data_IF_884870393371
#
_entry.id   IF_884870393371
#
_cell.length_a   1.000
_cell.length_b   1.000
_cell.length_c   1.000
_cell.angle_alpha   90.00
_cell.angle_beta   90.00
_cell.angle_gamma   90.00
#
_symmetry.space_group_name_H-M   'P 1'
#
loop_
_entity.id
_entity.type
_entity.pdbx_description
1 polymer ?
#
# COMPACT_ATOMS: atom_id res chain seq x y z
N UNK A 1 -2.20 12.44 13.91
CA UNK A 1 -0.49 11.30 13.15
C UNK A 1 -0.05 12.21 11.90
N UNK A 2 1.14 12.31 11.27
CA UNK A 2 1.49 13.01 9.93
C UNK A 2 1.28 11.71 9.14
N UNK A 3 0.59 11.73 7.63
CA UNK A 3 0.42 11.10 6.98
C UNK A 3 1.13 11.85 5.45
N UNK A 4 1.62 10.61 4.68
CA UNK A 4 2.44 11.02 3.47
C UNK A 4 1.44 12.18 2.57
N UNK A 5 0.46 10.94 2.39
CA UNK A 5 -0.83 11.88 1.71
C UNK A 5 -1.43 13.08 2.02
N UNK A 6 -1.32 13.45 3.17
CA UNK A 6 -1.97 15.26 3.27
C UNK A 6 -1.14 15.80 2.16
N UNK A 7 0.16 15.69 1.52
CA UNK A 7 0.58 16.31 0.53
C UNK A 7 -0.27 16.60 -0.08
N UNK A 8 -0.70 15.05 -1.06
CA UNK A 8 -1.35 15.34 -2.26
C UNK A 8 -2.85 15.58 -2.01
N UNK A 9 -3.68 15.36 -0.73
CA UNK A 9 -4.81 15.91 -1.06
C UNK A 9 -4.91 17.43 -0.81
N UNK A 10 -3.95 18.46 0.10
CA UNK A 10 -3.75 19.62 0.15
C UNK A 10 -3.26 19.90 -1.19
N UNK A 11 -2.80 19.47 -2.13
CA UNK A 11 -2.39 19.91 -3.47
C UNK A 11 -3.66 19.94 -4.11
N UNK A 12 -4.33 18.81 -4.09
CA UNK A 12 -5.87 19.15 -4.85
C UNK A 12 -6.40 19.55 -4.86
N UNK A 13 -6.20 20.10 -3.42
CA UNK A 13 -7.26 20.95 -2.66
C UNK A 13 -7.14 22.19 -3.52
N UNK A 14 -6.23 22.84 -3.41
CA UNK A 14 -5.81 24.17 -4.14
C UNK A 14 -5.43 23.96 -5.53
N UNK A 15 -4.97 23.05 -6.23
CA UNK A 15 -4.84 23.21 -7.91
C UNK A 15 -5.56 22.67 -8.62
N UNK A 16 -6.60 21.52 -8.22
CA UNK A 16 -7.18 20.36 -8.98
C UNK A 16 -8.72 20.99 -9.08
N UNK A 17 -8.98 20.66 -10.54
CA UNK A 17 -10.21 21.34 -10.88
C UNK A 17 -11.34 19.60 -10.90
N UNK A 18 -11.07 18.49 -11.00
CA UNK A 18 -11.26 17.04 -10.83
C UNK A 18 -11.52 16.84 -9.46
N UNK A 19 -12.92 15.86 -9.33
CA UNK A 19 -12.98 15.05 -8.02
C UNK A 19 -11.68 14.25 -7.55
N UNK A 20 -11.87 13.81 -6.13
CA UNK A 20 -11.07 13.65 -5.97
C UNK A 20 -11.41 12.24 -5.44
N UNK A 21 -11.05 10.62 -5.51
CA UNK A 21 -11.32 9.40 -5.15
C UNK A 21 -10.16 8.90 -4.05
N UNK A 22 -10.55 8.76 -3.07
CA UNK A 22 -9.35 8.41 -1.86
C UNK A 22 -9.66 6.61 -1.62
N UNK A 23 -8.78 6.16 -2.19
CA UNK A 23 -8.80 4.37 -1.52
C UNK A 23 -8.37 4.06 -0.85
N UNK A 24 -8.46 2.63 -0.51
CA UNK A 24 -7.30 1.70 0.14
C UNK A 24 -7.88 0.98 1.59
N UNK A 25 -7.78 0.32 2.36
CA UNK A 25 -8.44 -0.57 3.05
C UNK A 25 -9.07 -0.36 4.17
N UNK A 26 -9.70 -0.52 4.94
CA UNK A 26 -10.69 -0.11 6.23
C UNK A 26 -9.72 0.58 7.24
N UNK A 27 -9.87 1.45 8.01
CA UNK A 27 -9.00 1.81 9.21
C UNK A 27 -7.58 2.22 8.94
N UNK A 28 -7.41 2.44 7.69
CA UNK A 28 -6.14 3.23 7.25
C UNK A 28 -6.12 4.71 7.78
N UNK A 29 -7.70 5.25 7.93
CA UNK A 29 -7.45 6.87 8.01
C UNK A 29 -7.51 8.16 6.99
N UNK A 30 -8.37 6.97 6.26
CA UNK A 30 -8.94 7.68 4.61
C UNK A 30 -9.94 8.92 5.40
N UNK A 31 -11.02 8.61 6.13
CA UNK A 31 -12.16 9.90 6.49
C UNK A 31 -11.11 10.76 7.28
N UNK A 32 -10.59 10.60 8.16
CA UNK A 32 -9.80 11.23 9.12
C UNK A 32 -8.83 12.44 8.62
N UNK A 33 -8.00 11.81 7.53
CA UNK A 33 -6.69 12.53 6.74
C UNK A 33 -7.74 13.88 6.01
N UNK A 34 -8.63 13.30 5.13
CA UNK A 34 -9.55 14.27 4.10
C UNK A 34 -10.12 15.29 5.17
N UNK A 35 -10.84 14.62 6.51
CA UNK A 35 -11.66 16.18 7.24
C UNK A 35 -10.42 16.65 8.03
N UNK A 36 -9.11 16.53 8.04
CA UNK A 36 -8.06 17.13 8.90
C UNK A 36 -7.25 18.24 7.06
N UNK A 37 -7.39 17.72 6.16
CA UNK A 37 -6.54 18.44 5.25
C UNK A 37 -7.87 19.41 4.57
N UNK A 38 -9.14 19.47 4.79
CA UNK A 38 -10.10 20.11 4.15
C UNK A 38 -10.49 21.55 5.05
N UNK A 39 -10.31 21.40 7.31
CA UNK A 39 -10.00 21.94 7.78
C UNK A 39 -8.85 22.60 7.69
N UNK A 40 -7.49 22.14 7.29
CA UNK A 40 -6.60 22.93 7.32
C UNK A 40 -6.49 24.42 6.01
N UNK A 41 -7.12 23.96 5.13
CA UNK A 41 -7.37 24.36 3.77
C UNK A 41 -8.28 25.69 4.14
N UNK A 42 -9.13 25.86 5.07
CA UNK A 42 -9.79 26.55 5.13
C UNK A 42 -11.53 27.10 4.38
N UNK A 43 -11.44 25.89 3.62
CA UNK A 43 -12.79 25.47 3.24
C UNK A 43 -13.45 24.70 4.25
N UNK A 44 -15.11 25.57 3.64
CA UNK A 44 -16.33 24.81 4.09
C UNK A 44 -16.45 23.38 3.92
N UNK A 45 -16.47 22.46 4.77
CA UNK A 45 -16.66 21.16 5.04
C UNK A 45 -18.01 20.77 4.88
N UNK A 46 -19.02 20.44 3.72
CA UNK A 46 -19.79 19.53 3.71
C UNK A 46 -19.58 18.03 3.72
N UNK A 47 -20.18 17.49 4.49
CA UNK A 47 -19.63 15.43 4.71
C UNK A 47 -21.29 15.01 4.74
N UNK A 48 -21.74 14.10 3.60
CA UNK A 48 -22.53 12.76 4.00
C UNK A 48 -21.82 11.83 3.65
N UNK A 49 -22.12 10.46 5.33
CA UNK A 49 -21.60 9.61 5.64
C UNK A 49 -22.28 8.30 5.12
N UNK A 50 -22.57 7.63 4.41
CA UNK A 50 -23.39 6.63 4.13
C UNK A 50 -23.58 5.66 4.37
N UNK A 51 -22.94 5.43 5.89
CA UNK A 51 -22.95 4.37 6.60
C UNK A 51 -23.50 5.21 7.79
N UNK A 52 -23.13 6.35 8.13
CA UNK A 52 -24.03 6.95 9.54
C UNK A 52 -25.49 7.41 8.97
N UNK A 53 -25.45 8.12 7.70
CA UNK A 53 -26.69 8.25 7.38
C UNK A 53 -27.64 7.84 6.23
N UNK A 54 -28.20 6.58 6.41
CA UNK A 54 -28.47 5.35 5.13
C UNK A 54 -29.53 5.99 4.53
N UNK A 55 -30.49 6.83 5.57
CA UNK A 55 -31.68 7.58 4.51
C UNK A 55 -31.05 8.51 3.18
N UNK A 56 -29.46 9.31 3.29
CA UNK A 56 -29.02 9.91 2.36
C UNK A 56 -29.20 8.71 1.15
N UNK A 57 -28.44 7.88 1.03
CA UNK A 57 -28.34 6.31 0.29
C UNK A 57 -29.69 6.53 -0.53
N UNK A 58 -30.96 6.26 -0.34
CA UNK A 58 -32.27 6.64 -0.71
C UNK A 58 -32.27 7.96 -0.93
N UNK A 59 -32.33 8.99 -0.63
CA UNK A 59 -32.09 10.29 -1.70
C UNK A 59 -31.40 10.61 -2.22
N UNK A 60 -30.09 10.38 -2.43
CA UNK A 60 -29.13 10.48 -3.27
C UNK A 60 -28.94 9.59 -4.95
N UNK A 61 -29.43 8.05 -4.54
CA UNK A 61 -29.43 7.41 -5.45
C UNK A 61 -30.36 6.99 -6.23
N UNK A 62 -31.95 7.65 -5.89
CA UNK A 62 -32.94 8.02 -6.99
C UNK A 62 -32.27 7.87 -8.58
N UNK A 63 -33.10 7.38 -9.76
CA UNK A 63 -33.10 7.86 -10.91
C UNK A 63 -33.45 9.26 -11.24
N UNK A 64 -32.26 10.08 -11.05
CA UNK A 64 -32.50 11.47 -11.39
C UNK A 64 -31.26 12.05 -12.35
N UNK A 65 -31.75 13.10 -13.02
CA UNK A 65 -30.57 13.73 -13.81
C UNK A 65 -29.45 14.23 -12.57
N UNK A 66 -28.47 14.89 -13.17
CA UNK A 66 -26.90 15.54 -13.01
C UNK A 66 -27.61 16.60 -12.18
N UNK A 67 -28.45 17.16 -12.76
CA UNK A 67 -29.55 18.80 -12.21
C UNK A 67 -29.93 18.53 -10.87
N UNK A 68 -30.80 17.72 -11.15
CA UNK A 68 -31.93 16.99 -10.07
C UNK A 68 -31.42 16.86 -8.72
N UNK A 69 -29.49 16.08 -9.23
CA UNK A 69 -28.88 15.56 -7.82
C UNK A 69 -28.43 16.67 -7.21
N UNK A 70 -28.16 17.81 -8.27
CA UNK A 70 -27.49 18.83 -7.38
C UNK A 70 -28.13 19.60 -6.89
N UNK A 71 -29.50 19.71 -7.60
CA UNK A 71 -30.37 21.02 -6.76
C UNK A 71 -30.85 19.89 -5.35
N UNK A 72 -31.37 18.69 -5.38
CA UNK A 72 -31.16 18.10 -3.51
C UNK A 72 -30.11 18.05 -2.88
N UNK A 73 -28.86 18.03 -3.97
CA UNK A 73 -27.80 18.11 -2.89
C UNK A 73 -27.80 19.84 -1.80
N UNK A 74 -28.25 20.83 -3.36
CA UNK A 74 -28.24 22.22 -2.43
C UNK A 74 -29.13 21.83 -1.50
N UNK A 75 -30.21 21.41 -1.42
CA UNK A 75 -31.15 21.59 -0.59
C UNK A 75 -30.66 20.86 0.82
N UNK A 76 -29.97 20.18 1.15
CA UNK A 76 -29.59 20.00 2.72
C UNK A 76 -28.42 20.12 2.71
N UNK A 77 -27.58 21.30 2.26
CA UNK A 77 -26.39 21.95 2.37
C UNK A 77 -26.79 22.90 3.23
N UNK A 78 -26.39 23.36 4.77
CA UNK A 78 -26.56 24.41 5.68
C UNK A 78 -25.34 25.79 4.53
N UNK A 79 -26.53 26.67 5.31
CA UNK A 79 -26.26 28.05 4.41
C UNK A 79 -25.03 28.50 4.22
N UNK A 80 -23.98 28.24 5.33
CA UNK A 80 -22.35 28.30 5.00
C UNK A 80 -22.20 27.84 3.91
N UNK A 81 -22.07 27.06 3.34
CA UNK A 81 -21.87 26.02 2.21
C UNK A 81 -22.22 26.91 1.31
N UNK A 82 -20.68 27.80 0.91
CA UNK A 82 -20.68 28.79 -0.37
C UNK A 82 -20.25 28.11 -1.49
N UNK A 83 -20.73 28.22 -2.88
CA UNK A 83 -20.08 28.15 -4.31
C UNK A 83 -18.62 28.53 -4.08
N UNK A 84 -17.55 27.52 -4.59
CA UNK A 84 -16.48 27.87 -4.85
C UNK A 84 -15.38 27.65 -3.29
N UNK A 85 -15.98 27.68 -2.41
CA UNK A 85 -15.37 28.23 -0.98
C UNK A 85 -15.95 26.10 0.00
N UNK A 86 -16.84 25.37 -0.83
CA UNK A 86 -17.04 24.36 -0.38
C UNK A 86 -16.41 23.02 -0.66
N UNK A 87 -15.63 21.86 -0.19
CA UNK A 87 -15.58 20.87 -0.40
C UNK A 87 -16.73 20.06 -0.06
N UNK A 88 -17.04 19.67 -1.03
CA UNK A 88 -18.69 18.56 -0.64
C UNK A 88 -17.66 16.97 -0.29
N UNK A 89 -17.67 16.30 0.45
CA UNK A 89 -16.84 14.99 1.13
C UNK A 89 -18.20 13.84 0.95
N UNK A 90 -18.04 12.76 0.17
CA UNK A 90 -18.64 11.59 0.62
C UNK A 90 -18.42 10.72 1.15
N UNK A 91 -18.79 10.34 2.00
CA UNK A 91 -17.70 9.06 2.89
C UNK A 91 -18.27 7.75 2.74
N UNK A 92 -17.54 7.03 2.59
CA UNK A 92 -17.84 5.58 2.38
C UNK A 92 -19.18 5.01 1.04
N UNK A 93 -18.57 5.89 -0.08
CA UNK A 93 -19.26 6.21 -1.34
C UNK A 93 -19.47 4.44 -2.07
N UNK A 94 -19.09 3.67 -1.57
CA UNK A 94 -19.33 2.30 -2.19
C UNK A 94 -21.09 1.90 -1.37
N UNK A 95 -21.73 2.43 -0.93
CA UNK A 95 -22.93 2.46 -0.43
C UNK A 95 -23.90 3.15 -1.24
N UNK A 96 -23.29 4.17 -2.01
CA UNK A 96 -24.08 5.06 -3.11
C UNK A 96 -23.20 5.59 -4.40
N UNK A 97 -23.26 4.04 -5.25
CA UNK A 97 -21.79 4.18 -6.07
C UNK A 97 -22.26 4.86 -7.46
N UNK A 98 -23.24 5.27 -7.77
CA UNK A 98 -24.22 6.12 -8.58
C UNK A 98 -23.81 7.47 -8.52
N UNK A 99 -23.38 7.63 -7.45
CA UNK A 99 -22.49 9.12 -7.27
C UNK A 99 -21.05 9.56 -8.06
N UNK A 100 -20.57 8.50 -8.52
CA UNK A 100 -19.27 8.29 -9.06
C UNK A 100 -19.81 8.55 -10.76
N UNK A 101 -21.02 8.13 -11.25
CA UNK A 101 -21.21 8.06 -12.49
C UNK A 101 -21.42 9.49 -13.05
N UNK A 102 -22.03 10.69 -11.82
CA UNK A 102 -22.59 11.68 -12.30
C UNK A 102 -21.72 12.67 -11.76
N UNK A 103 -20.49 12.37 -11.09
CA UNK A 103 -19.36 13.17 -10.99
C UNK A 103 -18.67 13.60 -12.12
N UNK A 104 -18.88 13.28 -13.37
CA UNK A 104 -18.35 14.29 -14.39
C UNK A 104 -19.10 15.76 -14.85
N UNK A 105 -20.53 15.58 -14.77
CA UNK A 105 -21.26 16.83 -14.62
C UNK A 105 -21.20 17.46 -13.16
N UNK A 106 -20.95 17.13 -12.24
CA UNK A 106 -20.90 17.62 -11.22
C UNK A 106 -19.55 18.59 -11.06
N UNK A 107 -18.56 18.05 -11.75
CA UNK A 107 -16.70 18.93 -11.67
C UNK A 107 -17.21 20.02 -12.80
N UNK A 108 -17.63 19.42 -13.88
CA UNK A 108 -18.30 20.85 -15.24
C UNK A 108 -19.13 21.61 -14.94
N UNK A 109 -20.13 21.52 -14.04
CA UNK A 109 -20.86 22.58 -13.48
C UNK A 109 -19.95 23.38 -12.53
N UNK A 110 -19.40 23.08 -11.64
CA UNK A 110 -17.83 24.14 -10.88
C UNK A 110 -18.50 24.46 -9.78
N UNK A 111 -19.55 24.46 -9.18
CA UNK A 111 -19.87 24.87 -7.99
C UNK A 111 -19.30 24.72 -6.33
N UNK A 112 -18.97 23.22 -6.41
CA UNK A 112 -18.16 22.81 -5.49
C UNK A 112 -16.85 21.75 -5.92
N UNK A 113 -15.80 21.27 -4.98
CA UNK A 113 -15.03 20.17 -4.64
C UNK A 113 -15.55 19.32 -4.25
N UNK A 114 -15.53 18.06 -4.95
CA UNK A 114 -15.86 17.10 -4.49
C UNK A 114 -14.67 15.99 -4.42
N UNK A 115 -14.71 15.39 -2.74
CA UNK A 115 -13.93 14.05 -2.33
C UNK A 115 -14.57 13.14 -2.05
N UNK A 116 -14.21 12.13 -2.62
CA UNK A 116 -15.05 10.73 -2.08
C UNK A 116 -14.09 9.96 -1.48
N UNK A 117 -14.68 9.21 0.02
CA UNK A 117 -13.44 7.98 0.45
C UNK A 117 -14.59 6.62 -0.12
N UNK A 118 -13.92 5.45 0.22
CA UNK A 118 -14.18 4.23 0.21
C UNK A 118 -13.13 3.24 0.90
N UNK A 119 -13.58 2.52 1.00
CA UNK A 119 -12.89 0.83 1.24
C UNK A 119 -13.97 -0.22 0.19
N UNK A 120 -12.74 -1.13 -0.26
CA UNK A 120 -13.46 -1.87 -1.13
C UNK A 120 -13.60 -1.50 -2.41
N UNK A 121 -13.73 0.47 -2.88
CA UNK A 121 -14.04 0.46 -4.17
C UNK A 121 -13.24 -0.14 -5.52
N UNK A 122 -12.19 -1.00 -5.65
CA UNK A 122 -11.26 -1.78 -6.69
C UNK A 122 -12.39 -2.76 -6.83
N UNK A 123 -13.26 -3.61 -5.92
CA UNK A 123 -14.16 -4.21 -6.09
C UNK A 123 -15.55 -3.88 -6.55
N UNK A 124 -16.29 -2.76 -5.89
CA UNK A 124 -17.77 -2.40 -5.68
C UNK A 124 -17.89 -1.21 -7.58
N UNK A 125 -16.46 -0.77 -7.72
CA UNK A 125 -16.66 0.04 -9.00
C UNK A 125 -16.61 -0.77 -10.28
N UNK A 126 -16.33 -2.23 -9.93
CA UNK A 126 -16.41 -3.39 -11.54
C UNK A 126 -17.84 -3.17 -11.78
N UNK A 127 -18.77 -3.16 -11.09
CA UNK A 127 -20.65 -2.92 -11.55
C UNK A 127 -20.71 -1.81 -11.93
N UNK A 128 -19.84 -0.15 -11.87
CA UNK A 128 -20.47 0.61 -12.32
C UNK A 128 -19.86 1.06 -14.10
N UNK A 129 -20.79 1.61 -14.92
CA UNK A 129 -20.80 1.70 -16.19
C UNK A 129 -20.02 2.58 -17.02
N UNK A 130 -19.53 3.14 -16.34
CA UNK A 130 -18.20 4.29 -16.67
C UNK A 130 -18.07 5.20 -15.68
N UNK A 131 -16.85 4.90 -15.16
CA UNK A 131 -16.09 5.64 -14.33
C UNK A 131 -15.56 6.68 -15.57
N UNK A 132 -15.92 8.36 -14.94
CA UNK A 132 -15.66 9.35 -15.48
C UNK A 132 -14.04 9.77 -16.12
N UNK A 133 -13.55 8.91 -17.00
CA UNK A 133 -12.01 9.14 -17.55
C UNK A 133 -11.81 10.77 -17.40
N UNK A 134 -11.12 11.42 -16.73
CA UNK A 134 -10.53 12.76 -16.79
C UNK A 134 -10.65 13.64 -16.16
N UNK A 135 -12.47 13.49 -15.46
CA UNK A 135 -13.01 14.20 -14.30
C UNK A 135 -12.28 13.06 -12.58
N UNK A 136 -12.02 12.43 -12.50
CA UNK A 136 -11.69 11.63 -11.41
C UNK A 136 -9.96 11.62 -11.37
N UNK A 137 -9.34 12.02 -10.17
CA UNK A 137 -7.82 11.68 -9.59
C UNK A 137 -7.99 10.62 -8.28
N UNK A 138 -7.65 9.65 -8.89
CA UNK A 138 -7.55 8.22 -7.60
C UNK A 138 -6.35 8.42 -6.65
N UNK A 139 -6.45 8.45 -5.53
CA UNK A 139 -5.47 8.26 -4.73
C UNK A 139 -5.73 6.92 -3.68
N UNK A 140 -4.69 6.03 -3.87
CA UNK A 140 -4.24 4.71 -3.19
C UNK A 140 -3.67 5.20 -1.68
N UNK A 141 -4.55 5.28 -0.52
CA UNK A 141 -3.94 5.26 0.53
C UNK A 141 -3.08 3.35 1.08
N UNK A 142 -2.15 3.62 1.92
CA UNK A 142 -1.59 2.42 2.27
C UNK A 142 -1.76 2.37 3.85
N UNK A 143 -1.46 1.49 4.63
CA UNK A 143 -0.95 1.50 6.11
C UNK A 143 0.56 2.51 6.52
N UNK A 144 0.80 3.11 7.45
CA UNK A 144 1.71 3.93 7.74
C UNK A 144 2.88 3.11 7.64
N UNK A 145 3.78 3.47 6.43
CA UNK A 145 5.07 3.23 6.14
C UNK A 145 6.24 3.36 7.13
N UNK A 146 7.53 3.21 7.53
CA UNK A 146 8.09 3.43 8.22
C UNK A 146 8.95 4.69 8.52
N UNK A 147 8.44 5.29 7.48
CA UNK A 147 8.63 6.94 7.87
C UNK A 147 8.01 7.43 8.23
N UNK A 148 6.48 7.34 8.26
CA UNK A 148 5.56 7.64 9.32
C UNK A 148 5.15 6.96 10.91
N UNK A 149 5.64 6.34 10.91
CA UNK A 149 5.85 5.33 12.03
C UNK A 149 6.97 5.68 12.95
N UNK A 150 8.29 6.33 11.85
CA UNK A 150 9.14 7.19 12.67
C UNK A 150 9.03 8.87 13.07
N UNK A 151 8.33 9.10 11.98
CA UNK A 151 7.64 11.00 12.35
C UNK A 151 6.65 10.70 13.76
N UNK A 152 5.66 9.24 13.45
CA UNK A 152 4.79 9.26 14.75
C UNK A 152 5.19 8.95 16.08
N UNK A 153 6.64 8.57 16.04
CA UNK A 153 7.65 8.63 17.92
C UNK A 153 8.79 9.50 17.82
N UNK A 154 8.24 10.72 16.63
CA UNK A 154 9.26 11.86 17.21
C UNK A 154 10.46 11.63 16.52
N UNK A 155 10.72 10.99 15.95
CA UNK A 155 11.96 10.97 15.06
C UNK A 155 12.33 12.32 14.12
N UNK A 156 12.97 13.01 14.41
CA UNK A 156 13.27 14.23 13.87
C UNK A 156 13.62 14.34 12.31
N UNK A 157 13.49 15.36 11.78
CA UNK A 157 12.84 16.16 10.43
C UNK A 157 14.70 15.86 9.46
N UNK A 158 15.34 16.32 10.29
CA UNK A 158 16.99 15.96 10.58
C UNK A 158 17.43 14.80 10.24
N UNK A 159 17.21 13.67 11.37
CA UNK A 159 17.22 12.53 11.03
C UNK A 159 17.16 12.04 9.66
N UNK A 160 15.68 12.44 8.94
CA UNK A 160 15.46 11.76 8.09
C UNK A 160 15.87 12.05 6.95
N UNK A 161 16.48 13.38 6.90
CA UNK A 161 16.83 14.12 6.09
C UNK A 161 18.26 13.44 5.97
N UNK A 162 18.91 13.10 7.07
CA UNK A 162 20.21 12.69 7.14
C UNK A 162 20.38 11.33 6.17
N UNK A 163 19.62 10.24 6.91
CA UNK A 163 18.76 8.90 6.14
C UNK A 163 19.10 8.66 4.94
N UNK A 164 18.21 10.28 3.70
CA UNK A 164 18.40 10.55 2.41
C UNK A 164 19.43 10.65 2.16
N UNK A 165 20.13 11.78 2.77
CA UNK A 165 21.76 11.35 2.57
C UNK A 165 22.55 10.25 2.44
N UNK A 166 22.24 9.33 3.48
CA UNK A 166 23.26 8.74 3.61
C UNK A 166 22.76 7.44 2.33
N UNK A 167 21.94 7.49 2.05
CA UNK A 167 21.20 6.35 0.87
C UNK A 167 21.56 7.03 -0.11
N UNK A 168 21.46 8.17 -0.87
CA UNK A 168 22.00 8.84 -2.09
C UNK A 168 23.63 8.80 -2.29
N UNK A 169 23.83 9.05 -1.01
CA UNK A 169 25.18 8.89 -1.51
C UNK A 169 26.10 7.51 -0.83
N UNK A 170 25.36 6.87 -1.03
CA UNK A 170 25.50 5.40 -0.52
C UNK A 170 26.89 5.22 0.53
N UNK A 171 26.95 5.79 1.87
CA UNK A 171 27.49 6.16 3.10
C UNK A 171 26.79 5.52 4.21
N UNK A 172 27.75 4.81 5.12
CA UNK A 172 27.41 4.20 6.32
C UNK A 172 26.64 5.11 7.11
N UNK A 173 25.85 4.66 8.04
CA UNK A 173 24.82 5.39 9.17
C UNK A 173 26.28 5.15 10.23
N UNK A 174 25.99 6.54 11.22
CA UNK A 174 26.64 6.10 12.41
C UNK A 174 25.91 5.14 13.06
N UNK A 175 27.26 4.04 13.72
CA UNK A 175 26.88 3.01 14.29
C UNK A 175 25.41 2.84 15.46
N UNK A 176 25.73 4.20 16.45
CA UNK A 176 24.85 4.15 17.52
C UNK A 176 23.21 4.97 16.76
N UNK A 177 23.21 5.43 15.98
CA UNK A 177 22.09 5.69 15.26
C UNK A 177 21.60 4.85 14.59
N UNK A 178 22.40 3.99 13.58
CA UNK A 178 21.72 2.40 12.94
C UNK A 178 21.41 1.54 13.64
N UNK A 179 21.83 1.23 15.00
CA UNK A 179 21.44 0.49 16.04
C UNK A 179 20.37 1.09 16.45
N UNK A 180 19.88 2.28 17.03
CA UNK A 180 18.52 2.56 17.03
C UNK A 180 17.84 2.69 16.28
N UNK A 181 17.58 2.57 14.92
CA UNK A 181 16.72 2.78 14.03
C UNK A 181 16.04 1.33 13.61
N UNK A 182 17.46 0.46 13.96
CA UNK A 182 17.32 -0.88 13.43
C UNK A 182 16.16 -1.79 14.82
N UNK A 183 16.51 -0.97 15.75
CA UNK A 183 15.90 -1.66 17.00
C UNK A 183 14.15 -0.82 16.88
N UNK A 184 14.13 0.04 16.19
CA UNK A 184 12.55 1.05 15.94
C UNK A 184 12.26 -0.01 14.87
N UNK A 185 12.96 -0.38 14.06
CA UNK A 185 12.16 -1.07 12.68
C UNK A 185 11.60 -2.38 13.29
N UNK A 186 12.26 -2.99 14.23
CA UNK A 186 12.37 -4.61 14.89
C UNK A 186 10.68 -3.97 15.68
N UNK A 187 10.47 -3.39 16.62
CA UNK A 187 9.33 -2.62 16.92
C UNK A 187 8.09 -2.48 15.75
N UNK A 188 8.71 -1.88 14.61
CA UNK A 188 7.79 -1.55 13.70
C UNK A 188 7.05 -2.83 12.82
N UNK A 189 7.97 -4.11 12.82
CA UNK A 189 7.47 -5.28 12.67
C UNK A 189 6.72 -6.02 13.58
N UNK A 190 6.42 -5.61 14.47
CA UNK A 190 5.20 -6.00 15.28
C UNK A 190 3.94 -5.14 15.56
N UNK A 191 3.79 -3.53 15.42
CA UNK A 191 3.02 -2.43 15.66
C UNK A 191 2.39 -2.61 14.04
N UNK A 192 3.12 -2.62 13.34
CA UNK A 192 3.05 -2.62 11.76
C UNK A 192 2.70 -0.93 11.77
N UNK A 193 1.71 -0.74 10.60
CA UNK A 193 0.79 0.72 10.33
C UNK A 193 -0.32 0.99 10.55
N UNK A 194 -0.88 0.12 10.66
CA UNK A 194 -2.35 0.49 10.97
C UNK A 194 -2.72 1.77 12.58
N UNK A 195 -2.91 3.00 11.56
CA UNK A 195 -3.17 4.41 12.66
C UNK A 195 -3.09 4.28 14.17
N UNK A 196 -4.45 3.07 14.28
CA UNK A 196 -5.25 2.65 15.73
C UNK A 196 -3.93 1.88 16.50
N UNK A 197 -3.37 1.26 15.77
CA UNK A 197 -2.34 0.08 16.56
C UNK A 197 -1.00 0.72 16.99
N UNK A 198 -0.69 1.87 15.42
CA UNK A 198 0.40 3.04 16.53
C UNK A 198 -0.38 3.72 16.99
N UNK A 199 -1.06 4.49 17.12
CA UNK A 199 -1.67 5.26 18.66
C UNK A 199 -1.77 4.83 19.66
N UNK A 200 -2.06 3.23 20.12
CA UNK A 200 -2.09 2.72 21.20
C UNK A 200 -0.63 2.06 21.58
N UNK A 201 0.60 1.85 20.64
CA UNK A 201 2.14 2.04 20.62
C UNK A 201 1.82 3.15 21.31
N UNK A 202 1.73 4.27 20.47
CA UNK A 202 2.53 5.25 21.17
C UNK A 202 2.22 5.76 22.35
N UNK A 203 0.53 5.77 23.17
CA UNK A 203 0.07 6.09 24.15
C UNK A 203 0.23 5.31 25.23
N UNK A 204 0.81 3.43 25.00
CA UNK A 204 0.90 2.73 26.12
C UNK A 204 2.05 2.06 26.01
N UNK A 205 2.94 2.06 25.06
CA UNK A 205 3.93 1.16 24.56
C UNK A 205 3.67 -0.22 25.11
N UNK A 206 2.56 -1.18 25.67
CA UNK A 206 2.13 -2.17 25.78
C UNK A 206 2.13 -2.96 24.16
N UNK A 207 2.89 -3.84 23.87
CA UNK A 207 2.15 -4.94 23.08
C UNK A 207 1.32 -5.78 22.78
N UNK A 208 0.99 -5.49 23.87
CA UNK A 208 -0.38 -6.63 24.42
C UNK A 208 -1.53 -5.99 24.28
N UNK A 209 -1.41 -4.49 24.40
CA UNK A 209 -2.85 -3.53 23.47
C UNK A 209 -2.89 -3.27 22.82
N UNK A 210 -1.72 -3.19 22.02
CA UNK A 210 -1.30 -3.16 20.05
C UNK A 210 -2.09 -4.60 19.73
N UNK A 211 -1.72 -5.68 19.89
CA UNK A 211 -2.29 -7.04 19.64
C UNK A 211 -3.63 -7.12 19.92
N UNK A 212 -4.32 -6.42 20.62
CA UNK A 212 -6.35 -6.62 20.58
C UNK A 212 -6.47 -5.75 19.37
N UNK A 213 -5.90 -4.51 19.49
CA UNK A 213 -6.23 -3.82 18.34
C UNK A 213 -6.39 -4.18 16.84
N UNK A 214 -4.87 -4.87 16.99
CA UNK A 214 -5.18 -5.70 15.30
C UNK A 214 -5.72 -7.09 14.90
N UNK A 215 -6.21 -7.52 16.13
CA UNK A 215 -7.03 -8.55 16.46
C UNK A 215 -8.90 -8.28 15.76
N UNK A 216 -9.01 -6.73 16.56
CA UNK A 216 -9.82 -6.65 16.00
C UNK A 216 -10.31 -5.83 15.16
N UNK A 217 -9.06 -5.48 13.95
CA UNK A 217 -8.81 -4.94 12.59
C UNK A 217 -8.66 -6.24 12.17
N UNK A 218 -8.41 -6.94 12.25
CA UNK A 218 -8.29 -8.57 11.32
C UNK A 218 -9.64 -9.24 11.41
N UNK A 219 -11.06 -9.11 12.74
CA UNK A 219 -12.05 -9.50 12.86
C UNK A 219 -12.82 -8.81 11.72
N UNK A 220 -12.79 -7.28 11.89
CA UNK A 220 -13.70 -6.72 11.07
C UNK A 220 -13.12 -6.84 9.14
N UNK A 221 -12.14 -7.04 9.01
CA UNK A 221 -11.78 -7.60 7.76
C UNK A 221 -12.42 -8.81 7.46
N UNK A 222 -12.37 -9.99 7.94
CA UNK A 222 -12.89 -11.41 8.00
C UNK A 222 -14.83 -11.09 8.09
N UNK A 223 -15.42 -9.84 8.91
CA UNK A 223 -16.66 -9.84 8.16
C UNK A 223 -17.12 -9.26 7.33
N UNK A 224 -16.20 -8.23 6.81
CA UNK A 224 -16.40 -7.85 5.82
C UNK A 224 -16.19 -8.99 4.64
N UNK A 225 -15.33 -9.63 4.79
CA UNK A 225 -15.12 -10.32 3.61
C UNK A 225 -16.51 -11.34 3.22
N UNK A 226 -17.29 -11.04 4.29
CA UNK A 226 -18.81 -11.98 4.25
C UNK A 226 -20.00 -11.21 4.20
N UNK A 227 -19.60 -9.93 3.81
CA UNK A 227 -21.09 -9.23 3.31
C UNK A 227 -20.74 -8.92 1.90
N UNK A 228 -19.88 -9.27 0.92
CA UNK A 228 -19.73 -8.98 -0.21
C UNK A 228 -19.94 -10.68 -1.47
N UNK A 229 -19.49 -11.37 -0.65
CA UNK A 229 -19.50 -12.78 -1.49
C UNK A 229 -20.63 -13.75 -1.41
N UNK A 230 -20.91 -14.46 -1.95
CA UNK A 230 -21.73 -16.04 -2.23
C UNK A 230 -20.95 -16.62 -1.03
N UNK A 231 -21.90 -17.57 -0.26
CA UNK A 231 -21.21 -18.14 1.09
C UNK A 231 -19.96 -18.72 0.99
N UNK A 232 -19.93 -19.67 -0.62
CA UNK A 232 -19.00 -20.45 -0.84
C UNK A 232 -17.31 -19.99 -1.14
N UNK A 233 -17.78 -18.70 -1.41
CA UNK A 233 -16.20 -17.71 -1.91
C UNK A 233 -16.19 -17.10 -0.14
N UNK A 234 -17.03 -16.56 0.74
CA UNK A 234 -16.74 -16.51 2.15
C UNK A 234 -15.50 -16.75 2.40
N UNK A 235 -15.99 -17.97 2.68
CA UNK A 235 -15.16 -19.22 3.43
C UNK A 235 -13.90 -19.23 3.09
N UNK A 236 -13.81 -19.28 1.38
CA UNK A 236 -12.18 -19.26 0.73
C UNK A 236 -11.33 -17.89 1.03
N UNK A 237 -12.12 -17.36 0.89
CA UNK A 237 -11.43 -15.37 1.36
C UNK A 237 -10.83 -15.34 2.53
N UNK A 238 -11.84 -16.23 3.54
CA UNK A 238 -11.59 -16.05 5.08
C UNK A 238 -9.97 -16.57 5.10
N UNK A 239 -10.09 -18.22 4.78
CA UNK A 239 -8.94 -19.49 4.46
C UNK A 239 -7.83 -18.77 4.39
N UNK A 240 -8.07 -17.96 2.73
CA UNK A 240 -6.87 -17.67 1.93
C UNK A 240 -6.20 -16.49 2.82
N UNK A 241 -6.64 -15.47 3.45
CA UNK A 241 -6.03 -14.72 4.33
C UNK A 241 -5.77 -15.31 5.70
N UNK A 242 -6.12 -16.08 6.44
CA UNK A 242 -5.53 -17.03 7.35
C UNK A 242 -4.38 -17.91 7.53
N UNK A 243 -4.41 -18.07 5.89
CA UNK A 243 -3.12 -18.67 5.68
C UNK A 243 -1.63 -18.56 5.29
N UNK A 244 -1.70 -16.75 5.08
CA UNK A 244 -0.81 -16.42 4.59
C UNK A 244 0.85 -16.00 5.50
N UNK A 245 0.29 -16.11 7.16
CA UNK A 245 1.71 -16.40 7.40
C UNK A 245 2.27 -17.34 7.50
N UNK A 246 1.28 -18.62 7.33
CA UNK A 246 2.01 -20.17 7.06
C UNK A 246 2.63 -20.49 5.68
N UNK A 247 1.96 -19.86 4.77
CA UNK A 247 2.70 -19.78 3.03
C UNK A 247 4.01 -19.08 3.07
N UNK A 248 4.48 -18.08 3.89
CA UNK A 248 5.28 -16.94 4.02
C UNK A 248 6.49 -17.50 4.41
N UNK A 249 6.33 -18.29 5.69
CA UNK A 249 7.13 -19.30 6.37
C UNK A 249 7.46 -20.54 5.88
N UNK A 250 7.13 -21.02 4.68
CA UNK A 250 7.63 -22.16 4.09
C UNK A 250 9.20 -21.69 3.41
N UNK A 251 9.19 -22.64 3.17
CA UNK A 251 11.21 -22.46 2.35
C UNK A 251 10.63 -22.22 1.06
N UNK A 252 9.68 -23.02 0.49
CA UNK A 252 8.90 -22.60 -1.17
C UNK A 252 7.61 -21.25 -0.29
N UNK A 253 8.07 -20.35 -1.21
CA UNK A 253 7.02 -19.15 -0.18
C UNK A 253 5.78 -18.99 -1.23
N UNK A 254 5.67 -19.67 -2.62
CA UNK A 254 5.20 -19.81 -3.71
C UNK A 254 3.28 -20.08 -3.02
N UNK A 255 2.38 -19.09 -3.37
CA UNK A 255 1.45 -19.56 -2.26
C UNK A 255 0.89 -21.41 -3.24
N UNK A 256 0.71 -22.16 -2.49
CA UNK A 256 0.15 -23.60 -2.80
C UNK A 256 -0.83 -23.46 -2.46
N UNK A 257 -2.00 -24.07 -3.47
CA UNK A 257 -3.75 -24.02 -3.61
C UNK A 257 -3.77 -25.31 -2.95
N UNK A 258 -3.05 -26.91 -2.87
CA UNK A 258 -3.76 -27.47 -2.00
C UNK A 258 -3.45 -27.51 -0.64
N UNK A 259 -3.45 -26.59 -0.30
CA UNK A 259 -3.60 -26.00 1.25
C UNK A 259 -4.64 -25.90 1.67
N UNK A 260 -5.47 -25.34 0.91
CA UNK A 260 -6.92 -24.71 0.95
C UNK A 260 -7.88 -25.80 0.56
N UNK A 261 -7.88 -26.56 -0.69
CA UNK A 261 -8.39 -28.17 -1.10
C UNK A 261 -7.40 -29.03 -2.01
N UNK A 262 -7.63 -30.50 -1.75
CA UNK A 262 -6.87 -30.94 -2.52
C UNK A 262 -7.19 -31.12 -4.59
N UNK A 263 -8.32 -30.77 -4.74
CA UNK A 263 -8.76 -30.76 -6.08
C UNK A 263 -8.71 -29.75 -6.49
N UNK A 264 -8.34 -28.48 -6.07
CA UNK A 264 -8.52 -27.43 -6.82
C UNK A 264 -7.18 -26.62 -7.43
N UNK A 265 -7.70 -26.44 -8.84
CA UNK A 265 -7.08 -25.00 -9.43
C UNK A 265 -7.17 -23.75 -9.39
N UNK A 266 -6.23 -22.93 -9.66
CA UNK A 266 -6.30 -21.24 -9.96
C UNK A 266 -7.07 -20.87 -10.27
N UNK A 267 -7.58 -21.23 -10.98
CA UNK A 267 -8.81 -20.89 -11.89
C UNK A 267 -10.00 -19.99 -10.87
N UNK A 268 -10.15 -20.83 -10.19
CA UNK A 268 -11.72 -20.82 -8.94
C UNK A 268 -11.38 -19.95 -7.92
N UNK A 269 -9.77 -19.85 -7.76
CA UNK A 269 -9.79 -18.51 -6.93
C UNK A 269 -8.87 -17.00 -7.34
N UNK A 270 -9.07 -17.07 -8.45
CA UNK A 270 -8.40 -15.92 -9.06
C UNK A 270 -9.30 -14.89 -8.53
N UNK A 271 -10.21 -14.92 -8.56
CA UNK A 271 -11.28 -13.92 -8.28
C UNK A 271 -11.02 -13.14 -6.34
N UNK A 272 -10.71 -13.83 -5.99
CA UNK A 272 -10.50 -14.35 -4.54
C UNK A 272 -9.23 -13.47 -4.22
N UNK A 273 -8.08 -13.75 -4.82
CA UNK A 273 -7.07 -13.20 -4.46
C UNK A 273 -7.28 -11.25 -5.46
N UNK A 274 -7.27 -11.24 -6.36
CA UNK A 274 -7.83 -10.17 -7.17
C UNK A 274 -8.24 -9.37 -5.83
N UNK A 275 -9.82 -9.82 -5.54
CA UNK A 275 -10.51 -9.25 -4.08
C UNK A 275 -10.04 -8.90 -2.77
N UNK A 276 -9.05 -9.72 -2.26
CA UNK A 276 -8.37 -9.37 -1.02
C UNK A 276 -7.02 -8.08 -1.59
N UNK A 277 -6.41 -8.35 -2.78
CA UNK A 277 -6.03 -7.48 -3.74
C UNK A 277 -6.50 -5.79 -3.53
N UNK A 278 -7.33 -5.85 -4.39
CA UNK A 278 -8.59 -4.59 -4.52
C UNK A 278 -9.18 -4.05 -3.05
N UNK A 279 -9.49 -4.86 -2.28
CA UNK A 279 -9.82 -4.41 -1.02
C UNK A 279 -8.48 -4.00 -0.28
N UNK A 280 -7.25 -4.23 -0.36
CA UNK A 280 -5.74 -3.59 0.20
C UNK A 280 -5.67 -4.44 1.03
N UNK A 281 -5.84 -5.42 1.23
CA UNK A 281 -5.77 -5.81 2.44
C UNK A 281 -4.77 -7.17 2.12
N UNK A 282 -4.43 -7.95 1.08
CA UNK A 282 -3.59 -8.47 0.58
C UNK A 282 -2.42 -8.03 -0.31
N UNK A 283 -0.85 -8.27 -0.53
CA UNK A 283 -0.44 -7.91 -1.92
C UNK A 283 0.30 -9.14 -2.62
N UNK A 284 -0.20 -9.52 -3.95
CA UNK A 284 0.30 -10.59 -4.72
C UNK A 284 1.59 -10.15 -5.05
N UNK A 285 2.25 -10.57 -5.21
CA UNK A 285 3.89 -10.53 -5.43
C UNK A 285 3.77 -11.59 -6.91
N UNK A 286 4.08 -11.22 -8.27
CA UNK A 286 3.44 -12.47 -9.46
C UNK A 286 5.32 -12.88 -9.76
N UNK A 287 5.16 -14.25 -10.20
CA UNK A 287 6.82 -14.33 -10.36
C UNK A 287 6.75 -13.66 -11.93
N UNK A 288 7.72 -13.68 -12.38
CA UNK A 288 8.22 -13.51 -14.09
C UNK A 288 9.43 -14.44 -14.44
N UNK A 289 9.45 -15.17 -15.74
CA UNK A 289 9.84 -15.58 -16.28
C UNK A 289 11.36 -15.11 -16.40
N UNK A 290 11.27 -13.57 -16.86
CA UNK A 290 12.51 -13.21 -17.20
C UNK A 290 12.45 -11.91 -16.45
N UNK A 291 13.76 -11.25 -15.94
CA UNK A 291 14.01 -9.71 -14.72
C UNK A 291 14.13 -8.93 -16.73
N UNK A 292 13.49 -8.75 -17.45
CA UNK A 292 13.63 -7.23 -18.74
C UNK A 292 12.10 -6.84 -18.64
N UNK A 293 12.81 -5.34 -18.74
CA UNK A 293 11.53 -4.73 -19.58
C UNK A 293 10.62 -5.15 -20.66
N UNK A 294 9.40 -4.83 -20.45
CA UNK A 294 8.86 -4.16 -19.22
C UNK A 294 8.31 -6.13 -18.74
N UNK A 295 8.29 -5.86 -17.50
CA UNK A 295 8.36 -6.91 -16.07
C UNK A 295 7.16 -7.68 -16.69
N UNK A 296 6.15 -6.69 -16.45
CA UNK A 296 4.47 -7.18 -17.13
C UNK A 296 4.27 -8.60 -17.99
N UNK A 297 5.63 -7.77 -19.13
CA UNK A 297 5.45 -9.41 -20.42
C UNK A 297 5.42 -10.62 -20.32
N UNK A 298 6.49 -10.54 -19.34
CA UNK A 298 7.16 -12.19 -18.41
C UNK A 298 6.53 -12.51 -17.33
N UNK A 299 5.30 -12.09 -17.36
CA UNK A 299 4.37 -12.10 -15.82
C UNK A 299 3.89 -13.53 -15.85
N UNK A 300 4.07 -14.62 -14.95
CA UNK A 300 2.88 -15.84 -14.71
C UNK A 300 2.18 -15.65 -14.02
N UNK A 301 0.51 -15.88 -14.39
CA UNK A 301 -0.69 -15.26 -13.48
C UNK A 301 -0.75 -16.08 -12.71
N UNK A 302 -0.31 -17.57 -12.34
CA UNK A 302 -0.76 -18.63 -11.51
C UNK A 302 0.37 -18.61 -10.61
N UNK A 303 1.78 -17.97 -11.01
CA UNK A 303 2.94 -18.07 -10.13
C UNK A 303 3.33 -16.69 -9.00
N UNK A 304 2.57 -16.86 -8.20
CA UNK A 304 2.58 -15.53 -7.09
C UNK A 304 2.69 -15.81 -5.39
N UNK A 305 3.88 -14.75 -4.59
CA UNK A 305 3.93 -14.76 -3.23
C UNK A 305 2.46 -13.94 -2.51
N UNK A 306 1.70 -13.98 -1.81
CA UNK A 306 0.66 -13.48 -1.10
C UNK A 306 1.79 -12.90 0.13
N UNK A 307 1.21 -11.87 0.24
CA UNK A 307 2.41 -10.76 1.13
C UNK A 307 0.75 -10.06 1.94
N UNK A 308 0.86 -9.91 3.39
CA UNK A 308 -0.03 -8.94 3.94
C UNK A 308 0.54 -7.40 3.71
N UNK A 309 -1.02 -6.31 3.53
CA UNK A 309 -1.06 -5.30 3.37
C UNK A 309 -0.24 -4.74 4.52
N UNK A 310 -0.49 -5.08 5.58
CA UNK A 310 0.06 -4.30 6.88
C UNK A 310 0.77 -5.59 7.33
N UNK A 311 2.43 -5.21 7.96
CA UNK A 311 3.40 -6.04 8.73
C UNK A 311 3.08 -6.80 10.19
N UNK A 312 2.53 -5.48 11.02
CA UNK A 312 1.65 -5.52 11.94
C UNK A 312 0.40 -7.02 11.59
N UNK A 313 -0.02 -6.78 11.23
CA UNK A 313 -1.38 -7.65 11.32
C UNK A 313 -0.78 -9.04 10.46
N UNK A 314 0.29 -9.35 10.21
CA UNK A 314 0.98 -10.22 9.53
C UNK A 314 1.29 -10.99 11.02
N UNK A 315 2.10 -9.72 11.95
CA UNK A 315 2.97 -10.44 12.83
C UNK A 315 1.56 -10.77 14.07
N UNK A 316 1.13 -9.94 14.19
CA UNK A 316 -0.46 -10.04 14.92
C UNK A 316 -1.14 -12.03 15.08
N UNK A 317 -0.71 -12.86 14.02
CA UNK A 317 -1.18 -13.97 13.52
C UNK A 317 -0.41 -14.73 14.44
N UNK A 318 1.02 -14.28 14.77
CA UNK A 318 1.86 -15.47 15.23
C UNK A 318 2.10 -14.80 17.07
N UNK A 319 2.72 -16.21 17.70
CA UNK A 319 2.17 -16.38 19.12
C UNK A 319 3.08 -15.18 19.84
N UNK A 320 2.71 -14.53 21.01
CA UNK A 320 3.43 -14.24 21.99
C UNK A 320 4.65 -14.05 22.18
N UNK A 321 5.59 -14.76 22.24
CA UNK A 321 7.07 -15.65 22.33
C UNK A 321 7.56 -15.17 20.69
N UNK A 322 7.06 -15.21 20.41
CA UNK A 322 7.86 -15.45 18.46
C UNK A 322 7.82 -13.44 18.11
N UNK A 323 7.11 -12.72 19.07
CA UNK A 323 7.23 -11.51 18.70
C UNK A 323 7.92 -10.52 20.10
N UNK A 324 8.14 -11.75 21.17
CA UNK A 324 9.84 -11.18 22.00
C UNK A 324 10.87 -11.37 21.69
N UNK A 325 10.85 -12.36 20.18
CA UNK A 325 12.07 -13.26 20.41
C UNK A 325 12.30 -12.28 18.54
N UNK A 326 11.59 -11.58 18.20
CA UNK A 326 12.05 -10.39 17.26
C UNK A 326 12.21 -8.76 17.70
N UNK A 327 11.56 -8.67 19.19
CA UNK A 327 12.30 -7.68 20.26
C UNK A 327 13.45 -7.84 20.13
N UNK A 328 13.61 -9.01 20.71
CA UNK A 328 15.08 -9.43 21.67
C UNK A 328 16.30 -9.41 20.07
N UNK A 329 16.03 -9.43 19.11
CA UNK A 329 17.04 -9.90 18.12
C UNK A 329 17.71 -11.16 18.29
N UNK A 330 17.09 -11.98 18.89
CA UNK A 330 17.61 -13.56 18.99
C UNK A 330 17.55 -14.21 17.64
N UNK A 331 18.44 -14.06 17.43
CA UNK A 331 18.77 -14.93 15.73
C UNK A 331 18.32 -16.23 15.52
N UNK A 332 17.53 -16.89 16.29
CA UNK A 332 17.39 -17.96 15.76
C UNK A 332 15.43 -18.58 15.47
N UNK A 333 15.27 -16.84 15.19
CA UNK A 333 13.81 -17.17 14.58
C UNK A 333 14.03 -16.43 13.20
N UNK A 334 13.53 -17.35 12.26
CA UNK A 334 13.38 -17.51 10.78
C UNK A 334 12.98 -15.64 10.88
N UNK A 335 13.54 -14.69 10.60
CA UNK A 335 12.71 -13.11 10.75
C UNK A 335 12.83 -12.67 8.86
N UNK A 336 13.04 -13.84 8.08
CA UNK A 336 12.87 -13.53 6.43
C UNK A 336 11.32 -13.30 6.19
N UNK A 337 10.68 -14.28 6.66
CA UNK A 337 8.87 -13.83 6.17
C UNK A 337 8.11 -12.50 6.71
N UNK A 338 8.78 -11.71 7.68
CA UNK A 338 8.46 -10.81 8.33
C UNK A 338 9.52 -9.34 8.05
N UNK A 339 10.62 -9.35 7.00
CA UNK A 339 11.53 -8.78 6.32
C UNK A 339 10.66 -8.61 4.56
N UNK A 340 10.69 -9.73 4.20
CA UNK A 340 10.41 -9.39 2.96
C UNK A 340 8.58 -8.88 3.06
N UNK A 341 8.15 -9.39 3.78
CA UNK A 341 6.70 -8.50 4.01
C UNK A 341 6.81 -7.04 4.31
N UNK A 342 7.35 -7.04 5.10
CA UNK A 342 7.74 -5.31 4.89
C UNK A 342 8.28 -4.70 4.24
N UNK A 343 9.67 -5.17 3.17
CA UNK A 343 9.83 -4.83 2.10
C UNK A 343 8.80 -5.14 1.06
N UNK A 344 7.82 -5.74 0.79
CA UNK A 344 6.72 -5.77 -0.18
C UNK A 344 5.62 -5.28 0.11
N UNK A 345 5.61 -4.61 1.25
CA UNK A 345 4.56 -3.21 1.78
C UNK A 345 5.03 -1.94 1.40
N UNK A 346 6.34 -1.96 1.38
CA UNK A 346 6.79 -0.63 1.55
C UNK A 346 7.39 -0.02 0.09
N UNK A 347 7.25 -1.26 -1.16
CA UNK A 347 7.58 -1.35 -2.52
C UNK A 347 6.11 -0.91 -3.05
N UNK A 348 5.25 -1.11 -2.43
CA UNK A 348 3.84 -0.96 -3.10
C UNK A 348 3.31 0.09 -2.64
N UNK A 349 3.72 0.75 -1.02
CA UNK A 349 3.67 2.16 -0.53
C UNK A 349 3.87 2.97 -1.61
N UNK A 350 5.04 2.89 -1.86
CA UNK A 350 6.15 3.76 -2.52
C UNK A 350 5.66 3.60 -4.09
N UNK A 351 5.09 2.71 -4.61
CA UNK A 351 4.26 2.94 -6.14
C UNK A 351 4.71 2.03 -7.06
N UNK A 352 5.60 0.78 -6.24
CA UNK A 352 5.91 0.21 -7.19
C UNK A 352 5.32 -1.16 -7.36
N UNK A 353 5.06 -1.88 -8.56
CA UNK A 353 4.72 -3.15 -8.74
C UNK A 353 5.65 -4.25 -8.55
N UNK A 354 6.04 -4.52 -7.62
CA UNK A 354 7.20 -5.88 -6.88
C UNK A 354 6.68 -7.17 -7.98
N UNK A 355 8.02 -7.43 -8.59
CA UNK A 355 7.82 -8.96 -8.63
C UNK A 355 8.87 -10.25 -8.01
N UNK A 356 8.87 -11.03 -8.08
CA UNK A 356 10.16 -12.47 -7.87
C UNK A 356 10.11 -12.62 -9.48
N UNK A 357 11.66 -13.23 -9.29
CA UNK A 357 12.09 -13.96 -10.31
C UNK A 357 12.75 -15.39 -9.92
N UNK A 358 11.83 -16.81 -10.36
CA UNK A 358 12.40 -18.11 -9.91
C UNK A 358 12.90 -18.71 -11.11
N UNK A 359 13.80 -19.28 -11.37
CA UNK A 359 14.24 -19.94 -12.43
C UNK A 359 15.27 -21.36 -11.79
N UNK A 360 15.10 -22.29 -12.92
CA UNK A 360 15.59 -23.51 -12.41
C UNK A 360 17.06 -23.57 -13.10
N UNK A 361 17.95 -23.77 -11.78
CA UNK A 361 19.18 -24.29 -12.21
C UNK A 361 19.99 -22.51 -11.61
N UNK A 362 19.50 -21.47 -11.85
CA UNK A 362 19.63 -20.25 -11.40
C UNK A 362 19.15 -19.84 -10.10
N UNK A 363 18.22 -19.95 -9.11
CA UNK A 363 17.83 -19.51 -8.17
C UNK A 363 15.95 -18.90 -8.04
N UNK A 364 16.69 -17.94 -7.15
CA UNK A 364 15.20 -17.00 -7.17
C UNK A 364 15.94 -16.27 -6.20
N UNK A 365 15.38 -14.87 -6.91
CA UNK A 365 15.29 -13.58 -6.44
C UNK A 365 13.93 -12.89 -5.52
N UNK A 366 14.07 -12.13 -4.10
CA UNK A 366 13.22 -11.99 -3.66
C UNK A 366 12.48 -11.10 -3.91
N UNK A 367 12.76 -10.10 -4.34
CA UNK A 367 12.02 -9.13 -5.49
C UNK A 367 12.43 -8.68 -6.51
N UNK A 368 12.01 -8.49 -7.59
CA UNK A 368 12.47 -7.31 -9.13
C UNK A 368 11.54 -6.35 -8.86
N UNK A 369 11.92 -5.03 -9.03
CA UNK A 369 11.33 -3.96 -9.86
C UNK A 369 11.94 -2.97 -10.58
N UNK A 370 10.80 -2.38 -11.52
CA UNK A 370 10.83 -1.36 -12.34
C UNK A 370 11.62 -0.14 -11.84
N UNK A 371 12.70 0.85 -12.08
CA UNK A 371 13.15 1.76 -11.41
C UNK A 371 13.58 2.44 -12.20
N UNK A 372 13.73 3.75 -12.42
CA UNK A 372 14.00 4.68 -13.51
C UNK A 372 14.39 4.13 -14.98
N UNK A 373 13.28 3.26 -15.14
CA UNK A 373 13.67 2.78 -16.68
C UNK A 373 14.87 1.35 -16.47
N UNK A 374 15.13 0.84 -15.62
CA UNK A 374 15.69 -0.31 -15.36
C UNK A 374 15.26 -1.30 -14.63
N UNK A 375 15.45 -2.56 -14.93
CA UNK A 375 15.24 -3.63 -13.86
C UNK A 375 16.07 -3.60 -12.71
N UNK A 376 15.76 -3.45 -11.66
CA UNK A 376 16.70 -3.53 -9.89
C UNK A 376 16.23 -4.90 -9.26
N UNK A 377 16.77 -5.85 -9.18
CA UNK A 377 17.14 -7.13 -8.20
C UNK A 377 16.87 -6.36 -6.89
N UNK A 378 16.22 -7.05 -5.80
CA UNK A 378 16.43 -6.81 -4.62
C UNK A 378 15.71 -7.97 -3.60
N UNK A 379 16.94 -8.63 -3.22
CA UNK A 379 17.30 -9.58 -2.00
C UNK A 379 17.15 -8.93 -0.69
N UNK A 380 16.38 -9.72 0.31
CA UNK A 380 16.22 -9.54 1.92
C UNK A 380 16.77 -10.55 2.57
N UNK A 381 17.63 -10.21 3.34
CA UNK A 381 18.19 -11.09 4.41
C UNK A 381 18.15 -10.52 5.63
N UNK A 382 17.76 -12.01 6.64
CA UNK A 382 17.35 -11.08 8.08
C UNK A 382 18.56 -11.91 8.94
N UNK A 383 19.36 -12.98 8.07
CA UNK A 383 20.29 -13.32 9.37
C UNK A 383 21.99 -12.47 8.90
N UNK A 384 22.40 -12.98 9.89
CA UNK A 384 24.25 -12.08 10.07
C UNK A 384 24.85 -12.24 8.12
N UNK A 385 24.51 -13.58 7.94
CA UNK A 385 25.46 -14.50 6.74
C UNK A 385 24.60 -13.52 5.32
N UNK A 386 24.55 -11.98 5.34
CA UNK A 386 23.38 -11.16 4.11
C UNK A 386 24.21 -11.04 2.82
N UNK A 387 25.38 -11.39 3.48
CA UNK A 387 26.54 -11.17 2.05
C UNK A 387 26.69 -12.48 1.18
N UNK A 388 26.26 -13.51 1.45
CA UNK A 388 25.23 -14.53 0.60
C UNK A 388 24.67 -14.75 0.20
N UNK A 389 24.64 -14.17 -1.38
CA UNK A 389 23.66 -14.35 -2.38
C UNK A 389 23.59 -14.93 -3.48
N UNK A 390 23.90 -16.00 -3.68
CA UNK A 390 24.43 -17.14 -4.79
C UNK A 390 23.02 -16.57 -6.01
N UNK A 391 22.11 -16.74 -5.10
CA UNK A 391 21.03 -16.60 -6.93
C UNK A 391 20.74 -15.67 -7.18
N UNK A 392 21.06 -14.16 -6.34
CA UNK A 392 21.51 -12.85 -7.08
C UNK A 392 22.58 -13.25 -8.08
N UNK A 393 23.92 -13.66 -7.45
CA UNK A 393 25.59 -13.28 -8.16
C UNK A 393 24.69 -13.48 -9.57
N UNK A 394 24.37 -15.47 -9.72
CA UNK A 394 24.24 -16.10 -10.92
C UNK A 394 23.35 -14.88 -11.85
N UNK A 395 21.96 -14.48 -11.34
CA UNK A 395 21.17 -13.51 -11.95
C UNK A 395 22.04 -12.52 -12.51
N UNK A 396 22.52 -11.74 -11.98
CA UNK A 396 23.60 -10.46 -12.19
C UNK A 396 24.87 -10.95 -13.65
N UNK A 397 24.91 -12.14 -13.55
CA UNK A 397 26.03 -12.69 -14.57
C UNK A 397 25.49 -13.00 -15.72
N UNK A 398 24.17 -12.73 -15.88
CA UNK A 398 23.61 -13.04 -17.24
C UNK A 398 23.61 -11.82 -18.26
N UNK A 399 24.18 -11.63 -19.19
CA UNK A 399 23.99 -10.68 -19.88
C UNK A 399 22.89 -10.11 -20.51
N UNK A 400 22.20 -11.36 -21.00
CA UNK A 400 20.91 -11.11 -21.41
C UNK A 400 19.32 -9.98 -20.82
N UNK A 401 19.84 -10.22 -19.48
CA UNK A 401 19.25 -9.28 -18.20
C UNK A 401 19.48 -8.30 -18.46
N UNK A 402 20.91 -7.07 -18.41
CA UNK A 402 21.33 -6.19 -18.23
C UNK A 402 21.37 -5.69 -16.97
N UNK A 403 21.21 -6.33 -16.14
CA UNK A 403 21.32 -5.67 -14.40
C UNK A 403 22.44 -4.80 -14.21
N UNK A 404 22.30 -3.79 -14.09
CA UNK A 404 23.49 -3.13 -13.67
C UNK A 404 23.59 -2.53 -12.09
N UNK A 405 22.16 -3.21 -11.65
CA UNK A 405 22.59 -2.19 -10.06
C UNK A 405 21.24 -3.66 -9.35
N UNK A 406 22.35 -3.88 -8.26
CA UNK A 406 21.07 -4.53 -7.03
C UNK A 406 21.15 -4.33 -5.94
N UNK A 407 19.88 -4.42 -4.99
CA UNK A 407 19.88 -4.14 -3.37
C UNK A 407 19.97 -5.58 -2.66
N UNK A 408 20.22 -5.47 -0.90
CA UNK A 408 20.38 -6.36 -0.47
C UNK A 408 19.68 -5.94 0.73
N UNK A 409 18.61 -5.61 1.43
CA UNK A 409 18.26 -5.29 2.71
C UNK A 409 18.70 -6.42 3.99
N UNK A 410 19.01 -5.75 4.67
CA UNK A 410 19.44 -6.50 6.04
C UNK A 410 19.77 -5.88 7.21
N UNK A 411 20.28 -6.03 8.25
CA UNK A 411 20.44 -5.66 9.48
C UNK A 411 21.85 -5.16 9.28
N UNK A 412 22.39 -4.84 8.44
CA UNK A 412 23.59 -4.46 8.10
C UNK A 412 23.65 -2.83 7.85
N UNK A 413 24.52 -2.15 7.97
CA UNK A 413 24.64 -1.04 7.50
C UNK A 413 24.79 -0.79 6.19
N UNK A 414 25.05 0.70 5.63
CA UNK A 414 25.60 1.10 4.23
C UNK A 414 26.39 0.23 3.90
N UNK A 415 26.68 -0.46 2.45
CA UNK A 415 27.96 -1.51 2.18
C UNK A 415 27.73 -0.97 0.49
N UNK A 416 28.59 -0.77 -0.17
CA UNK A 416 28.80 -1.31 -1.82
C UNK A 416 29.65 -2.17 -2.18
N UNK A 417 29.02 -3.68 -2.47
CA UNK A 417 30.63 -4.05 -3.61
C UNK A 417 30.19 -4.20 -4.75
N UNK A 418 31.38 -3.92 -5.83
CA UNK A 418 30.46 -3.97 -7.57
C UNK A 418 29.28 -3.62 -7.09
N UNK A 419 28.19 -4.47 -8.40
CA UNK A 419 27.12 -3.75 -8.33
C UNK A 419 25.97 -3.81 -7.49
N UNK A 420 26.33 -3.96 -6.18
CA UNK A 420 25.25 -4.91 -5.48
C UNK A 420 25.87 -3.82 -3.95
N UNK A 421 24.90 -3.01 -3.78
CA UNK A 421 24.43 -2.18 -2.66
C UNK A 421 23.78 -2.69 -1.16
N UNK A 422 24.36 -2.64 -0.69
CA UNK A 422 23.91 -3.04 1.03
C UNK A 422 23.42 -2.33 1.95
N UNK A 423 22.15 -2.35 2.07
CA UNK A 423 21.11 -1.16 2.78
C UNK A 423 20.65 -1.69 3.91
N UNK A 424 20.23 -0.74 4.92
CA UNK A 424 19.86 -1.48 6.29
C UNK A 424 18.57 -1.58 5.88
N UNK A 425 17.98 -2.84 6.75
CA UNK A 425 16.19 -2.71 6.15
C UNK A 425 15.40 -1.82 6.10
N UNK A 426 15.56 -1.17 7.35
CA UNK A 426 14.71 0.05 7.64
C UNK A 426 14.99 1.36 6.72
N UNK A 427 16.27 0.95 5.61
CA UNK A 427 16.42 1.96 4.49
C UNK A 427 15.16 1.95 3.31
N UNK A 428 13.88 0.74 3.43
CA UNK A 428 13.95 -0.16 2.00
C UNK A 428 12.74 1.34 1.44
N UNK A 429 11.93 2.19 2.88
CA UNK A 429 11.39 3.14 2.39
C UNK A 429 11.92 4.31 1.34
N UNK A 430 12.81 4.42 1.22
CA UNK A 430 13.74 5.42 0.74
C UNK A 430 13.77 5.11 -0.89
N UNK A 431 13.52 3.97 -1.46
CA UNK A 431 13.59 3.17 -2.67
C UNK A 431 12.44 3.84 -3.18
N UNK A 432 12.54 5.38 -4.07
CA UNK A 432 11.32 6.00 -4.76
C UNK A 432 11.69 6.15 -6.21
N UNK A 433 10.67 6.14 -7.26
CA UNK A 433 11.14 6.73 -8.65
C UNK A 433 11.86 7.85 -8.30
N UNK A 434 12.91 8.33 -9.36
CA UNK A 434 13.11 9.80 -9.46
C UNK A 434 12.03 10.65 -10.04
N UNK A 435 11.41 11.42 -9.35
CA UNK A 435 10.15 12.61 -10.55
C UNK A 435 11.30 13.39 -11.79
N UNK A 436 11.19 12.46 -12.55
CA UNK A 436 11.36 13.44 -14.29
C UNK A 436 11.05 15.13 -13.81
N UNK A 437 11.88 15.85 -14.40
CA UNK A 437 11.71 17.09 -14.24
C UNK A 437 10.34 17.14 -15.84
N UNK A 438 10.71 18.53 -15.56
CA UNK A 438 10.02 18.84 -17.27
C UNK A 438 10.41 18.12 -18.64
N UNK A 439 9.62 17.07 -19.20
CA UNK A 439 9.90 16.66 -20.52
C UNK A 439 9.11 17.62 -21.67
N UNK A 440 9.96 18.61 -21.70
CA UNK A 440 8.90 19.34 -23.28
C UNK A 440 9.83 18.44 -24.59
N UNK A 441 9.20 18.19 -25.28
CA UNK A 441 8.84 18.07 -26.94
C UNK A 441 8.73 18.94 -27.99
N UNK A 442 9.30 19.85 -28.01
CA UNK A 442 8.56 20.99 -28.97
C UNK A 442 8.18 20.07 -30.37
N UNK A 443 7.63 20.59 -31.04
CA UNK A 443 7.24 19.48 -32.22
C UNK A 443 7.52 20.69 -33.70
N UNK A 444 8.85 20.39 -34.45
CA UNK A 444 9.02 21.88 -35.39
C UNK A 444 7.64 21.53 -36.27
N UNK A 445 7.01 22.03 -36.82
CA UNK A 445 5.74 22.38 -37.83
C UNK A 445 6.44 22.65 -38.81
N UNK A 446 7.21 24.01 -38.95
CA UNK A 446 7.73 24.61 -39.93
C UNK A 446 7.94 23.79 -41.71
N UNK A 447 6.52 24.25 -42.36
CA UNK A 447 6.81 23.97 -43.03
C UNK A 447 5.80 22.54 -43.65
N UNK A 448 4.99 22.19 -42.86
CA UNK A 448 3.79 21.22 -42.94
C UNK A 448 2.83 21.87 -43.56
#
# INVERSE_FOLDING_TARGET
>A
MYRKDSIAIGEWIKNSNKALLVTGARQIGKTWLIRDEIEKSGYTKFEVNFIDQPDMVSYLNAEMSAEEFLIKLKMIMPEDCKSHETVVFFDEIQKCPEIVTKIKFLVDEGSFKYVMSGSLLGVELKGIASAPVGYLTVLKMYPMDFEEFMMANNVSVTTLDMLNEKFKNTSPVDEFVHQKLLSMFFVYLIVGGMPDAVKTYIETKDIREVDKVQRDITTLYKEDFSQYEIEDRKLKLKSIYDIIPAELNKQNKKFVFTMLDKELKFDRYENSFLWLKDAGVALPVYNVEAPVIPLLASKSSNIFRLFSSDIGLLTSAYPAETKMELINKNGEVNNGAHFENAVAQQLTANGFIPYFCKKKNIGEMDFVIEMNGKVVPIEVKSGKAYKSHKALDNFMNIPDYHLEKAYVFSVGNVETEGTVTYLPIYMCYLLKEQKLGQMIVELDTTGL
#
